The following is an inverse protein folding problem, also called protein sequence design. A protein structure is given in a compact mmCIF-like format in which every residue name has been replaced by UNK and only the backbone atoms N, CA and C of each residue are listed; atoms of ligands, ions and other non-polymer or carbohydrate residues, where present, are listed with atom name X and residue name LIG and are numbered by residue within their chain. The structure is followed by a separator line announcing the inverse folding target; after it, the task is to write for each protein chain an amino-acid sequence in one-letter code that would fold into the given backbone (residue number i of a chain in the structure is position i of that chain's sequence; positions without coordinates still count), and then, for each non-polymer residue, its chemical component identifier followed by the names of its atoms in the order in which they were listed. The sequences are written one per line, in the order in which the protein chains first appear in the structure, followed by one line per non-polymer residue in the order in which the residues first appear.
data_IF_338598684900
#
_entry.id   IF_338598684900
#
_cell.length_a   1.000
_cell.length_b   1.000
_cell.length_c   1.000
_cell.angle_alpha   90.00
_cell.angle_beta   90.00
_cell.angle_gamma   90.00
#
_symmetry.space_group_name_H-M   'P 1'
#
loop_
_entity.id
_entity.type
_entity.pdbx_description
1 polymer ?
#
# COMPACT_ATOMS: atom_id res chain seq x y z
N UNK A 1 -17.01 11.70 -15.16
CA UNK A 1 -16.55 12.18 -16.58
C UNK A 1 -15.74 11.07 -17.08
N UNK A 2 -16.48 11.14 -18.27
CA UNK A 2 -15.59 10.88 -19.30
C UNK A 2 -14.13 11.29 -19.60
N UNK A 3 -14.20 13.15 -19.78
CA UNK A 3 -13.43 13.72 -19.56
C UNK A 3 -12.11 13.86 -18.56
N UNK A 4 -12.65 13.62 -17.39
CA UNK A 4 -11.86 13.60 -16.33
C UNK A 4 -11.19 12.23 -16.63
N UNK A 5 -11.27 10.88 -17.08
CA UNK A 5 -10.91 9.24 -16.79
C UNK A 5 -9.74 9.96 -17.76
N UNK A 6 -9.89 10.37 -19.40
CA UNK A 6 -9.10 11.19 -20.55
C UNK A 6 -7.77 11.87 -19.97
N UNK A 7 -8.23 12.95 -19.20
CA UNK A 7 -7.64 14.05 -18.41
C UNK A 7 -6.26 13.04 -17.53
N UNK A 8 -7.19 11.95 -16.77
CA UNK A 8 -6.05 11.13 -15.42
C UNK A 8 -4.81 10.39 -16.12
N UNK A 9 -5.60 10.02 -17.26
CA UNK A 9 -4.70 8.86 -17.95
C UNK A 9 -3.59 9.25 -19.03
N UNK A 10 -4.37 10.63 -19.55
CA UNK A 10 -3.09 11.58 -20.37
C UNK A 10 -2.10 12.54 -19.50
N UNK A 11 -2.22 12.43 -18.31
CA UNK A 11 -1.84 13.56 -17.31
C UNK A 11 -0.52 12.29 -16.20
N UNK A 12 -0.93 11.19 -16.44
CA UNK A 12 -0.33 10.47 -15.57
C UNK A 12 0.92 9.87 -15.93
N UNK A 13 2.35 10.64 -15.64
CA UNK A 13 3.39 9.99 -15.83
C UNK A 13 3.59 8.31 -15.61
N UNK A 14 3.27 7.78 -14.67
CA UNK A 14 3.34 6.25 -14.45
C UNK A 14 2.74 5.76 -16.19
N UNK A 15 1.41 6.27 -16.71
CA UNK A 15 0.79 5.99 -17.49
C UNK A 15 1.59 6.27 -19.33
N UNK A 16 2.12 7.25 -19.05
CA UNK A 16 3.87 7.50 -20.14
C UNK A 16 4.84 6.22 -19.87
N UNK A 17 4.91 6.35 -18.67
CA UNK A 17 6.52 5.24 -18.40
C UNK A 17 5.74 3.89 -19.33
N UNK A 18 4.47 3.58 -19.38
CA UNK A 18 4.05 2.31 -19.28
C UNK A 18 3.93 2.47 -21.27
N UNK A 19 3.59 3.32 -21.57
CA UNK A 19 3.57 3.43 -22.61
C UNK A 19 4.94 3.68 -23.73
N UNK A 20 5.47 4.11 -23.20
CA UNK A 20 7.36 3.81 -24.14
C UNK A 20 7.83 2.60 -23.92
N UNK A 21 7.49 1.49 -22.92
CA UNK A 21 7.71 0.56 -23.00
C UNK A 21 6.82 -0.67 -23.50
N UNK A 22 5.84 0.26 -24.73
CA UNK A 22 4.93 -0.86 -24.88
C UNK A 22 5.53 -0.75 -26.37
N UNK A 23 5.93 0.77 -26.81
CA UNK A 23 5.99 1.08 -27.92
C UNK A 23 7.69 0.67 -28.21
N UNK A 24 8.44 0.06 -27.31
CA UNK A 24 10.21 -0.28 -27.19
C UNK A 24 9.87 -2.04 -28.10
N UNK A 25 8.38 -2.31 -26.96
CA UNK A 25 8.20 -3.94 -27.17
C UNK A 25 6.79 -4.28 -27.90
N UNK A 26 6.73 -3.57 -28.97
CA UNK A 26 5.71 -3.71 -29.17
C UNK A 26 5.39 -5.19 -30.08
N UNK A 27 5.93 -6.19 -30.13
CA UNK A 27 5.91 -7.45 -30.21
C UNK A 27 5.56 -8.27 -29.17
N UNK A 28 6.07 -7.99 -28.08
CA UNK A 28 5.00 -8.69 -26.81
C UNK A 28 3.97 -8.02 -25.86
N UNK A 29 3.63 -7.03 -26.34
CA UNK A 29 2.78 -5.94 -25.52
C UNK A 29 1.50 -5.75 -25.90
N UNK A 30 0.33 -6.39 -25.36
CA UNK A 30 -1.06 -5.92 -25.05
C UNK A 30 -1.26 -5.15 -24.53
N UNK A 31 -1.44 -3.81 -25.18
CA UNK A 31 -1.84 -2.67 -24.23
C UNK A 31 -3.24 -2.69 -24.25
N UNK A 32 -3.66 -2.26 -22.94
CA UNK A 32 -5.45 -2.11 -22.32
C UNK A 32 -5.95 -0.82 -21.33
N UNK A 33 -6.74 -0.66 -21.87
CA UNK A 33 -7.61 0.38 -20.72
C UNK A 33 -8.09 -0.44 -19.61
N UNK A 34 -7.92 -0.77 -18.55
CA UNK A 34 -8.29 -1.07 -17.67
C UNK A 34 -9.16 -0.16 -16.96
N UNK A 35 -11.00 -0.32 -16.51
CA UNK A 35 -11.35 0.39 -16.17
C UNK A 35 -11.87 -0.52 -14.93
N UNK A 36 -11.69 -0.30 -13.38
CA UNK A 36 -12.14 -0.81 -12.38
C UNK A 36 -13.60 0.02 -11.55
N UNK A 37 -14.21 -0.42 -10.85
CA UNK A 37 -15.44 -0.31 -10.34
C UNK A 37 -14.97 0.78 -8.85
N UNK A 38 -15.05 1.52 -8.70
CA UNK A 38 -14.74 2.23 -7.05
C UNK A 38 -14.73 1.36 -5.82
N UNK A 39 -14.32 1.08 -5.24
CA UNK A 39 -14.59 0.20 -3.99
C UNK A 39 -14.90 1.39 -2.44
N UNK A 40 -16.56 1.67 -2.82
CA UNK A 40 -16.41 2.68 -1.64
C UNK A 40 -16.17 2.51 -0.54
N UNK A 41 -15.67 3.11 0.53
CA UNK A 41 -15.48 3.22 2.20
C UNK A 41 -13.74 2.71 2.35
N UNK A 42 -12.99 2.12 1.57
CA UNK A 42 -11.95 1.90 1.20
C UNK A 42 -10.78 3.34 1.43
N UNK A 43 -10.17 3.45 2.57
CA UNK A 43 -9.03 3.96 2.99
C UNK A 43 -7.66 3.98 2.80
N UNK A 44 -6.57 4.81 2.52
CA UNK A 44 -5.14 4.17 2.31
C UNK A 44 -4.72 3.56 3.77
N UNK A 45 -4.80 4.18 4.34
CA UNK A 45 -4.18 3.49 5.83
C UNK A 45 -4.85 1.83 5.81
N UNK A 46 -5.50 1.06 4.91
CA UNK A 46 -6.32 -0.02 4.65
C UNK A 46 -5.88 -0.44 3.47
N UNK A 47 -4.64 -0.42 2.55
CA UNK A 47 -3.86 -0.78 1.85
C UNK A 47 -2.64 -1.29 2.62
N UNK A 48 -2.24 -2.47 1.93
CA UNK A 48 -0.90 -3.47 2.35
C UNK A 48 -0.67 -3.90 1.01
N UNK A 49 0.85 -4.20 1.06
CA UNK A 49 1.82 -4.56 0.06
C UNK A 49 2.21 -6.04 1.00
N UNK A 50 1.70 -6.87 0.47
CA UNK A 50 2.34 -8.76 0.58
C UNK A 50 3.65 -8.67 -0.49
N UNK A 51 4.70 -9.71 0.05
CA UNK A 51 5.87 -10.03 -0.37
C UNK A 51 5.79 -11.34 -0.84
N UNK A 52 5.69 -12.44 -1.83
CA UNK A 52 5.16 -13.66 -2.17
C UNK A 52 6.66 -14.28 -2.58
N UNK A 53 7.29 -14.96 -2.25
CA UNK A 53 8.99 -15.75 -2.65
C UNK A 53 8.30 -17.34 -2.62
N UNK A 54 8.91 -18.25 -3.87
CA UNK A 54 8.11 -19.49 -3.95
C UNK A 54 7.22 -19.76 -3.32
N UNK A 55 6.45 -18.85 -4.27
CA UNK A 55 4.89 -19.67 -4.12
C UNK A 55 4.48 -18.87 -2.68
N UNK A 56 4.87 -18.79 -1.67
CA UNK A 56 4.44 -18.69 -0.29
C UNK A 56 4.81 -17.08 0.40
N UNK A 57 3.47 -16.58 1.20
CA UNK A 57 3.61 -15.11 1.43
C UNK A 57 4.80 -15.31 2.81
N UNK A 58 5.98 -14.54 2.68
CA UNK A 58 6.96 -13.95 3.34
C UNK A 58 7.18 -12.44 3.97
N UNK A 59 6.68 -11.55 3.23
CA UNK A 59 6.35 -10.36 4.40
C UNK A 59 4.68 -9.53 3.76
N UNK A 60 4.50 -8.68 4.83
CA UNK A 60 3.44 -7.89 4.51
C UNK A 60 3.67 -6.63 5.02
N UNK A 61 3.50 -5.60 4.18
CA UNK A 61 3.90 -4.37 5.02
C UNK A 61 2.23 -3.47 4.79
N UNK A 62 2.11 -2.14 5.15
CA UNK A 62 1.43 -0.98 5.45
C UNK A 62 1.61 -0.44 4.04
N UNK A 63 1.01 -0.22 2.80
CA UNK A 63 1.02 0.48 1.39
C UNK A 63 2.13 1.66 1.27
N UNK A 64 0.57 2.41 2.29
CA UNK A 64 1.75 3.93 2.71
C UNK A 64 2.20 4.08 3.88
N UNK A 65 3.81 3.88 3.57
CA UNK A 65 4.72 3.87 4.87
C UNK A 65 4.50 5.44 5.34
N UNK A 66 4.40 6.30 5.07
CA UNK A 66 4.16 8.11 5.62
C UNK A 66 2.94 7.85 6.56
N UNK A 67 2.21 7.42 6.54
CA UNK A 67 0.72 6.94 7.35
C UNK A 67 0.54 5.62 8.23
N UNK A 68 0.61 6.88 9.95
CA UNK A 68 -0.11 6.24 10.97
C UNK A 68 -1.40 6.08 10.95
N UNK A 69 -1.48 4.67 11.42
CA UNK A 69 -2.91 4.91 11.53
C UNK A 69 -3.10 3.98 12.90
N UNK A 70 -3.68 4.35 13.83
CA UNK A 70 -3.74 3.96 15.37
C UNK A 70 -4.53 2.37 15.06
N UNK A 71 -5.78 2.87 14.35
CA UNK A 71 -6.76 1.18 14.08
C UNK A 71 -6.04 0.12 13.52
N UNK A 72 -4.85 0.39 12.57
CA UNK A 72 -4.20 -0.34 11.84
C UNK A 72 -3.13 -1.21 12.95
N UNK A 73 -2.25 -0.08 13.66
CA UNK A 73 -1.68 -0.17 14.59
C UNK A 73 -1.75 -1.04 16.20
N UNK A 74 -3.20 -1.17 16.57
CA UNK A 74 -3.64 -1.69 17.79
C UNK A 74 -4.10 -3.52 16.69
N UNK A 75 -4.32 -3.53 15.25
CA UNK A 75 -4.95 -4.64 14.89
C UNK A 75 -3.70 -5.16 13.81
N UNK A 76 -2.68 -5.04 13.59
CA UNK A 76 -1.79 -5.43 12.67
C UNK A 76 -1.36 -6.46 12.20
N UNK A 77 -1.09 -7.71 14.12
CA UNK A 77 -0.98 -9.34 13.71
C UNK A 77 -2.66 -9.85 13.57
N UNK A 78 -3.89 -9.18 13.37
CA UNK A 78 -4.71 -10.12 12.83
C UNK A 78 -5.24 -9.42 11.57
N UNK A 79 -4.96 -8.35 11.37
CA UNK A 79 -4.59 -7.90 9.78
C UNK A 79 -4.03 -8.65 9.20
N UNK A 80 -2.38 -8.53 9.45
CA UNK A 80 -1.89 -9.48 8.80
C UNK A 80 -1.89 -10.96 8.53
N UNK A 81 -2.53 -12.02 9.82
CA UNK A 81 -2.54 -13.22 9.29
C UNK A 81 -3.96 -13.58 8.58
N UNK A 82 -4.96 -12.24 8.62
CA UNK A 82 -6.30 -12.17 7.44
C UNK A 82 -5.72 -12.27 6.25
N UNK A 83 -4.71 -11.55 5.97
CA UNK A 83 -4.39 -11.15 4.95
C UNK A 83 -3.63 -12.40 4.37
N UNK A 84 -2.65 -12.50 5.31
CA UNK A 84 -1.98 -14.17 4.62
C UNK A 84 -2.86 -15.43 4.21
N UNK A 85 -3.87 -15.13 4.42
CA UNK A 85 -5.11 -16.62 4.76
C UNK A 85 -5.80 -16.23 3.33
N UNK A 86 -6.44 -14.97 3.15
CA UNK A 86 -6.79 -14.56 1.89
C UNK A 86 -6.15 -14.47 0.53
N UNK A 87 -4.73 -14.12 1.14
CA UNK A 87 -3.93 -14.77 -0.27
C UNK A 87 -3.50 -15.95 -0.53
N UNK A 88 -3.31 -17.15 0.67
CA UNK A 88 -3.24 -17.93 0.32
C UNK A 88 -4.62 -19.18 -0.31
N UNK A 89 -6.12 -18.45 0.45
CA UNK A 89 -6.98 -19.35 -0.03
C UNK A 89 -7.49 -18.43 -1.47
N UNK A 90 -7.40 -17.29 -1.74
CA UNK A 90 -8.00 -16.99 -3.02
C UNK A 90 -7.19 -16.24 -3.90
N UNK A 91 -5.95 -15.71 -3.74
CA UNK A 91 -5.05 -15.24 -4.74
C UNK A 91 -4.30 -16.43 -5.40
N UNK A 92 -3.59 -16.88 -4.68
CA UNK A 92 -2.43 -17.91 -5.05
C UNK A 92 -2.86 -18.71 -5.83
N UNK A 93 -4.02 -19.44 -5.35
CA UNK A 93 -4.53 -20.64 -6.33
C UNK A 93 -5.13 -20.31 -7.69
N UNK A 94 -5.69 -19.10 -7.85
CA UNK A 94 -5.99 -17.97 -8.88
C UNK A 94 -4.72 -17.87 -9.97
N UNK A 95 -3.73 -17.59 -9.88
CA UNK A 95 -2.54 -17.51 -10.31
C UNK A 95 -1.98 -18.92 -11.09
N UNK A 96 -2.12 -20.04 -10.80
CA UNK A 96 -1.92 -21.18 -11.11
C UNK A 96 -1.49 -21.67 -12.78
N UNK A 97 -0.94 -21.59 -13.69
CA UNK A 97 -0.85 -21.94 -14.77
C UNK A 97 -1.22 -20.39 -15.73
N UNK A 98 -1.23 -19.39 -14.80
CA UNK A 98 -1.25 -17.96 -15.71
C UNK A 98 0.14 -17.51 -16.60
N UNK A 99 0.26 -16.96 -17.28
CA UNK A 99 0.99 -16.30 -17.85
C UNK A 99 2.30 -15.51 -16.73
N UNK A 100 1.23 -14.51 -16.16
CA UNK A 100 2.12 -14.22 -14.98
C UNK A 100 2.64 -14.72 -13.99
N UNK A 101 2.27 -15.74 -13.62
CA UNK A 101 3.10 -16.76 -12.26
C UNK A 101 4.02 -17.43 -12.90
N UNK A 102 4.00 -17.97 -14.24
CA UNK A 102 5.21 -18.50 -15.46
C UNK A 102 6.49 -17.28 -15.54
N UNK A 103 6.17 -15.95 -15.86
CA UNK A 103 6.81 -15.20 -15.97
C UNK A 103 7.48 -15.11 -14.48
N UNK A 104 6.77 -14.45 -13.56
CA UNK A 104 7.44 -14.38 -11.79
C UNK A 104 8.01 -15.57 -11.27
N UNK A 105 7.87 -16.40 -11.41
CA UNK A 105 8.24 -17.79 -11.56
C UNK A 105 8.01 -17.99 -9.44
N UNK A 106 6.97 -17.38 -9.48
CA UNK A 106 6.73 -17.40 -7.74
C UNK A 106 7.28 -16.58 -6.83
N UNK A 107 7.88 -15.63 -7.44
CA UNK A 107 8.13 -14.32 -6.52
C UNK A 107 7.76 -13.01 -7.07
N UNK A 108 6.65 -12.29 -6.40
CA UNK A 108 6.01 -10.78 -6.53
C UNK A 108 5.77 -10.41 -5.79
N UNK A 109 5.00 -9.26 -5.91
CA UNK A 109 4.23 -8.41 -4.85
C UNK A 109 2.46 -8.34 -5.50
N UNK A 110 1.88 -8.44 -4.06
CA UNK A 110 0.33 -7.98 -4.63
C UNK A 110 0.09 -6.92 -3.13
N UNK A 111 -1.04 -5.97 -3.72
CA UNK A 111 -1.50 -5.02 -2.94
C UNK A 111 -2.68 -5.09 -2.70
N UNK A 112 -3.08 -5.80 -1.30
CA UNK A 112 -4.61 -5.70 -0.73
C UNK A 112 -5.06 -4.55 -0.33
N UNK A 113 -6.63 -4.22 -0.27
CA UNK A 113 -7.20 -3.49 0.07
C UNK A 113 -8.04 -4.44 1.19
N UNK A 114 -8.09 -4.22 2.85
CA UNK A 114 -8.92 -4.31 3.33
C UNK A 114 -10.33 -3.25 3.67
N UNK A 115 -11.34 -3.66 3.83
CA UNK A 115 -12.99 -2.84 4.07
C UNK A 115 -12.72 -2.47 5.33
N UNK A 116 -13.11 -1.25 6.06
CA UNK A 116 -13.08 -0.84 7.26
C UNK A 116 -13.71 -1.88 7.98
N UNK A 117 -15.13 -2.05 7.25
CA UNK A 117 -15.98 -3.09 8.11
C UNK A 117 -15.62 -4.25 8.48
N UNK A 118 -14.57 -5.07 7.74
CA UNK A 118 -13.40 -6.04 8.30
C UNK A 118 -12.55 -5.41 9.47
N UNK A 119 -12.43 -4.46 10.10
CA UNK A 119 -11.79 -3.96 11.10
C UNK A 119 -12.94 -5.08 12.57
N UNK A 120 -14.15 -4.71 12.35
CA UNK A 120 -15.14 -5.16 13.20
C UNK A 120 -15.04 -6.30 13.45
N UNK A 121 -15.31 -7.32 12.75
CA UNK A 121 -14.84 -9.22 12.30
C UNK A 121 -13.94 -9.20 13.07
N UNK A 122 -12.71 -8.49 12.91
CA UNK A 122 -11.19 -9.04 13.23
C UNK A 122 -11.80 -9.03 14.45
N UNK A 123 -11.81 -7.83 15.28
CA UNK A 123 -12.52 -7.60 16.68
C UNK A 123 -12.94 -8.75 17.43
N UNK A 124 -14.18 -8.94 16.60
CA UNK A 124 -14.82 -10.21 16.72
C UNK A 124 -13.88 -11.50 17.08
N UNK A 125 -13.18 -11.26 16.10
CA UNK A 125 -12.31 -13.09 15.87
C UNK A 125 -12.82 -13.58 15.06
N UNK A 126 -13.77 -13.20 14.00
CA UNK A 126 -14.19 -14.07 12.87
C UNK A 126 -13.20 -14.02 11.59
N UNK A 127 -13.96 -14.75 10.61
CA UNK A 127 -13.15 -14.85 9.36
C UNK A 127 -13.71 -13.79 8.48
N UNK A 128 -12.77 -13.22 7.65
CA UNK A 128 -12.92 -11.92 6.86
C UNK A 128 -14.00 -12.92 5.67
N UNK A 129 -14.84 -12.03 5.43
CA UNK A 129 -16.01 -12.76 4.49
C UNK A 129 -15.71 -12.42 2.99
N UNK A 130 -15.62 -12.77 1.65
CA UNK A 130 -14.42 -12.61 0.71
C UNK A 130 -15.10 -11.31 0.17
N UNK A 131 -16.12 -10.33 0.61
CA UNK A 131 -16.19 -8.71 0.13
C UNK A 131 -15.49 -8.06 1.05
N UNK A 132 -15.06 -8.29 1.77
CA UNK A 132 -13.85 -7.00 2.78
C UNK A 132 -12.66 -7.08 2.66
N UNK A 133 -11.97 -7.66 1.62
CA UNK A 133 -10.43 -8.27 1.11
C UNK A 133 -10.59 -8.18 -0.15
N UNK A 134 -9.98 -6.94 -1.04
CA UNK A 134 -9.62 -7.31 -2.51
C UNK A 134 -8.20 -7.66 -2.71
N UNK A 135 -7.50 -7.68 -3.67
CA UNK A 135 -6.37 -7.84 -4.73
C UNK A 135 -6.63 -6.72 -5.51
N UNK A 136 -5.93 -5.73 -5.21
CA UNK A 136 -6.23 -4.53 -6.04
C UNK A 136 -4.40 -4.88 -7.35
N UNK A 137 -3.58 -4.99 -7.01
CA UNK A 137 -2.11 -4.57 -8.06
C UNK A 137 -2.02 -6.17 -8.05
N UNK A 138 -1.05 -6.88 -8.63
CA UNK A 138 -0.09 -7.44 -8.69
C UNK A 138 1.32 -6.97 -9.37
N UNK A 139 2.27 -6.89 -9.36
CA UNK A 139 3.68 -6.29 -9.24
C UNK A 139 4.71 -7.45 -9.18
N UNK A 140 5.79 -7.22 -10.66
CA UNK A 140 6.52 -8.24 -10.04
C UNK A 140 7.71 -7.33 -8.88
N UNK A 141 8.54 -8.81 -8.10
CA UNK A 141 9.49 -8.29 -7.42
C UNK A 141 10.42 -8.22 -7.25
N UNK A 142 11.33 -6.61 -7.73
CA UNK A 142 12.95 -6.50 -7.85
C UNK A 142 13.01 -5.06 -7.12
N UNK A 143 14.18 -4.68 -7.75
CA UNK A 143 14.37 -3.92 -6.88
C UNK A 143 13.57 -2.02 -7.01
N UNK A 144 12.92 -1.92 -8.51
CA UNK A 144 12.05 -0.77 -8.58
C UNK A 144 10.73 -0.71 -8.19
N UNK A 145 10.44 -2.21 -7.37
CA UNK A 145 8.95 -2.38 -6.70
C UNK A 145 8.75 -1.70 -5.17
N UNK A 146 8.00 -0.57 -5.36
CA UNK A 146 7.88 0.09 -4.03
C UNK A 146 7.84 -1.05 -2.58
N UNK A 147 8.94 -0.88 -1.67
CA UNK A 147 9.20 -2.02 -0.68
C UNK A 147 8.46 -1.26 0.52
N UNK A 148 7.22 -0.54 0.59
CA UNK A 148 6.42 0.16 1.65
C UNK A 148 7.24 0.22 2.97
N UNK A 149 7.35 -0.79 4.19
CA UNK A 149 8.63 -0.32 5.27
C UNK A 149 9.68 -1.59 5.33
N UNK A 150 9.56 -2.38 4.38
CA UNK A 150 10.70 -3.18 4.37
C UNK A 150 11.98 -1.93 2.78
N UNK A 151 13.14 -2.78 3.03
CA UNK A 151 14.18 -2.24 2.31
C UNK A 151 14.56 -3.65 1.04
N UNK A 152 14.81 -3.18 -0.10
CA UNK A 152 14.78 -4.21 -1.16
C UNK A 152 16.11 -5.16 -0.93
N UNK A 153 17.21 -4.21 -0.17
CA UNK A 153 18.79 -5.21 -0.34
C UNK A 153 18.82 -5.47 1.53
N UNK A 154 18.56 -4.57 2.15
CA UNK A 154 18.89 -5.34 3.25
C UNK A 154 17.64 -6.27 3.91
N UNK A 155 16.62 -6.17 3.59
CA UNK A 155 15.71 -7.61 4.05
C UNK A 155 15.39 -8.49 2.71
N UNK A 156 16.26 -8.50 2.02
CA UNK A 156 16.39 -9.68 1.15
C UNK A 156 16.46 -11.11 1.49
N UNK A 157 16.78 -11.29 2.19
CA UNK A 157 17.02 -12.52 2.70
C UNK A 157 16.08 -12.90 3.79
N UNK A 158 15.53 -11.85 4.58
CA UNK A 158 14.45 -12.43 5.34
C UNK A 158 12.75 -12.68 4.28
N UNK A 159 13.01 -11.63 3.73
CA UNK A 159 11.42 -11.79 2.35
C UNK A 159 12.01 -12.88 1.59
N UNK A 160 13.29 -13.70 1.06
CA UNK A 160 13.73 -14.67 0.61
C UNK A 160 13.24 -16.08 1.29
N UNK A 161 13.97 -16.19 2.65
CA UNK A 161 13.73 -17.32 3.26
C UNK A 161 13.15 -17.16 4.55
N UNK A 162 13.25 -16.19 5.17
CA UNK A 162 12.88 -15.73 6.40
C UNK A 162 11.25 -16.12 6.89
N UNK A 163 10.82 -16.06 8.18
CA UNK A 163 8.96 -16.31 8.79
C UNK A 163 8.58 -15.25 7.94
N UNK A 164 7.30 -15.47 7.79
CA UNK A 164 6.49 -14.38 7.48
C UNK A 164 6.25 -12.95 8.48
N UNK A 165 6.87 -11.83 7.95
CA UNK A 165 7.52 -10.48 8.77
C UNK A 165 6.02 -9.52 7.97
N UNK A 166 5.19 -9.17 9.45
CA UNK A 166 4.56 -8.35 9.25
C UNK A 166 5.48 -6.33 9.71
N UNK A 167 5.42 -5.50 9.10
CA UNK A 167 5.50 -4.11 9.22
C UNK A 167 4.83 -3.49 8.91
N UNK A 168 4.59 -2.79 10.26
CA UNK A 168 3.91 -1.20 9.86
C UNK A 168 3.98 -0.22 10.87
N UNK A 169 3.61 0.83 10.28
CA UNK A 169 3.98 2.41 11.91
C UNK A 169 3.19 1.84 12.57
N UNK A 170 4.12 1.64 13.67
CA UNK A 170 3.83 2.05 14.77
C UNK A 170 3.29 3.16 15.70
N UNK A 171 4.59 4.51 14.89
CA UNK A 171 3.66 5.61 15.72
C UNK A 171 4.00 6.67 14.34
N UNK A 172 3.39 7.92 15.17
CA UNK A 172 3.45 9.17 13.59
C UNK A 172 4.42 9.82 13.23
N UNK A 173 4.68 9.70 12.01
CA UNK A 173 6.33 10.31 11.62
C UNK A 173 6.26 11.95 11.82
N UNK A 174 7.35 12.59 12.11
CA UNK A 174 7.40 13.95 12.32
C UNK A 174 7.19 15.02 11.12
N UNK A 175 6.43 15.60 10.70
CA UNK A 175 6.21 16.50 9.53
C UNK A 175 5.92 15.62 8.40
N UNK A 176 5.46 14.28 8.40
CA UNK A 176 5.02 13.73 7.47
C UNK A 176 3.68 14.60 6.83
N UNK A 177 2.99 15.31 7.63
CA UNK A 177 1.80 16.00 7.28
C UNK A 177 2.20 17.06 5.97
N UNK A 178 3.09 17.88 5.57
CA UNK A 178 3.98 18.37 5.18
C UNK A 178 4.26 17.69 3.52
N UNK A 179 4.27 16.49 3.68
CA UNK A 179 4.70 15.78 2.52
C UNK A 179 3.49 15.00 1.88
N UNK A 180 2.23 15.05 3.04
CA UNK A 180 0.75 14.89 2.22
C UNK A 180 -0.41 15.55 1.87
N UNK A 181 -1.14 15.50 0.45
CA UNK A 181 -1.81 16.33 0.12
C UNK A 181 -3.14 16.63 1.05
N UNK A 182 -3.80 18.01 1.12
CA UNK A 182 -4.74 18.08 2.47
C UNK A 182 -5.95 17.35 2.85
N UNK A 183 -6.08 16.28 1.62
CA UNK A 183 -7.31 15.09 1.97
C UNK A 183 -6.73 14.02 2.76
N UNK A 184 -4.98 13.83 2.58
CA UNK A 184 -4.17 12.78 3.36
C UNK A 184 -4.16 13.44 4.59
N UNK A 185 -4.08 14.85 4.87
CA UNK A 185 -4.04 15.39 6.28
C UNK A 185 -4.92 14.97 7.46
N UNK A 186 -6.54 14.66 6.65
CA UNK A 186 -7.60 14.39 7.65
C UNK A 186 -7.28 13.09 8.31
N UNK A 187 -6.48 11.83 7.36
CA UNK A 187 -6.42 10.79 7.70
C UNK A 187 -5.36 10.21 9.15
N UNK A 188 -4.27 11.47 9.04
CA UNK A 188 -3.75 11.87 10.43
C UNK A 188 -4.51 12.23 11.47
N UNK A 189 -5.30 12.77 11.58
CA UNK A 189 -5.97 13.49 13.04
C UNK A 189 -6.35 12.59 13.95
N UNK A 190 -5.93 12.17 14.96
CA UNK A 190 -6.37 11.89 16.54
C UNK A 190 -8.28 11.74 16.13
N UNK A 191 -8.44 10.72 15.70
CA UNK A 191 -10.10 10.80 16.02
C UNK A 191 -10.64 11.50 17.50
N UNK A 192 -11.24 12.70 17.07
CA UNK A 192 -11.86 13.06 17.96
C UNK A 192 -11.08 14.88 18.53
N UNK A 193 -9.96 15.26 17.98
CA UNK A 193 -9.36 16.37 17.95
C UNK A 193 -10.06 18.09 17.70
N UNK A 194 -10.50 18.86 18.24
CA UNK A 194 -11.28 20.23 18.22
C UNK A 194 -10.80 20.42 16.75
N UNK A 195 -11.43 20.98 15.91
CA UNK A 195 -11.30 22.06 15.11
C UNK A 195 -10.57 23.21 15.38
N UNK A 196 -10.60 23.65 16.61
CA UNK A 196 -9.94 24.88 17.01
C UNK A 196 -8.47 24.63 17.19
N UNK A 197 -7.72 23.18 17.12
CA UNK A 197 -6.32 22.96 17.51
C UNK A 197 -5.86 22.74 15.50
N UNK A 198 -6.56 23.20 14.62
CA UNK A 198 -5.99 23.05 13.42
C UNK A 198 -4.52 23.96 13.34
N UNK A 199 -3.56 22.95 13.27
CA UNK A 199 -2.76 23.95 12.62
C UNK A 199 -2.68 23.98 11.13
N UNK A 200 -2.24 25.70 10.84
CA UNK A 200 -2.41 26.38 9.88
C UNK A 200 -1.33 25.42 8.78
N UNK A 201 -1.17 25.31 7.63
CA UNK A 201 0.13 25.04 7.06
C UNK A 201 0.99 25.94 7.32
N UNK A 202 0.86 27.11 7.12
CA UNK A 202 1.95 28.09 7.71
C UNK A 202 2.30 27.42 8.95
N UNK A 203 1.86 27.13 10.34
CA UNK A 203 2.18 26.66 11.45
C UNK A 203 3.08 25.18 11.49
N UNK A 204 2.43 24.56 10.66
CA UNK A 204 3.47 23.29 9.81
C UNK A 204 4.52 23.49 9.10
N UNK A 205 4.65 24.26 8.45
CA UNK A 205 5.99 25.18 7.93
C UNK A 205 7.05 25.58 8.83
N UNK A 206 6.77 26.59 10.18
CA UNK A 206 7.19 26.75 11.00
C UNK A 206 7.51 26.05 12.50
N UNK A 207 7.02 24.91 12.37
CA UNK A 207 7.86 23.63 12.91
C UNK A 207 9.00 23.01 12.47
N UNK A 208 8.36 22.65 11.14
CA UNK A 208 9.97 21.92 10.24
C UNK A 208 10.67 23.22 10.34
N UNK A 209 10.36 24.69 10.44
CA UNK A 209 11.54 25.52 10.33
C UNK A 209 13.08 25.43 11.24
N UNK A 210 11.63 25.44 12.59
CA UNK A 210 12.11 25.31 14.04
C UNK A 210 13.21 24.26 14.25
N UNK A 211 12.95 23.19 13.81
CA UNK A 211 13.49 21.80 13.92
C UNK A 211 14.60 21.88 13.14
N UNK A 212 14.69 22.36 11.84
CA UNK A 212 15.86 22.26 11.11
C UNK A 212 17.18 23.09 11.84
N UNK A 213 16.72 24.41 12.43
CA UNK A 213 17.49 25.54 13.00
C UNK A 213 17.72 24.88 14.52
N UNK A 214 17.63 23.72 15.16
CA UNK A 214 17.65 23.18 15.95
C UNK A 214 19.13 21.89 15.89
N UNK A 215 18.56 21.27 14.61
CA UNK A 215 19.48 20.01 14.09
C UNK A 215 21.19 20.97 13.81
N UNK A 216 20.71 21.93 13.68
CA UNK A 216 22.16 22.65 12.94
C UNK A 216 22.92 23.41 14.18
N UNK A 217 22.43 23.39 15.71
CA UNK A 217 23.17 24.06 16.67
C UNK A 217 23.58 22.90 17.45
N UNK A 218 23.80 21.75 17.16
CA UNK A 218 24.09 20.46 17.70
C UNK A 218 25.21 19.44 17.68
#
# INVERSE_FOLDING_TARGET
EPASLLWMIVNSQRVDEDLEVALRHADRWDQAIVLRRWWEGVTIDLEFRMFVVDGRPTGLTQYNQLVYSERVARRGAAIAEALRRFAEARVLPRLVGTPFAEAVRGRFACDLALHPHALAQLDAGGELSDGLVKLVELNCFYEATGMGLFDYHADRARLNAGPFEWRVRTAPQPHVAVKLEAEWRELLRPHGEPAARRLTDEAWCQLADAQQRGCARA
#
